data_IF_779116869385
#
_entry.id   IF_779116869385
#
_cell.length_a   1.000
_cell.length_b   1.000
_cell.length_c   1.000
_cell.angle_alpha   90.00
_cell.angle_beta   90.00
_cell.angle_gamma   90.00
#
_symmetry.space_group_name_H-M   'P 1'
#
loop_
_entity.id
_entity.type
_entity.pdbx_description
1 polymer ?
#
# COMPACT_ATOMS: atom_id res chain seq x y z
N UNK A 1 -30.81 6.22 4.75
CA UNK A 1 -29.64 6.08 4.26
C UNK A 1 -29.67 5.08 3.22
N UNK A 2 -29.31 3.97 1.68
CA UNK A 2 -29.56 3.01 1.00
C UNK A 2 -28.08 2.24 0.84
N UNK A 3 -28.58 1.22 0.64
CA UNK A 3 -27.37 0.59 0.20
C UNK A 3 -26.03 1.20 -0.67
N UNK A 4 -26.80 1.27 -1.87
CA UNK A 4 -25.91 1.74 -2.51
C UNK A 4 -25.11 3.30 -1.78
N UNK A 5 -26.17 3.90 -1.76
CA UNK A 5 -25.43 5.56 -0.64
C UNK A 5 -24.09 5.20 0.33
N UNK A 6 -24.25 4.32 0.88
CA UNK A 6 -23.26 3.42 1.66
C UNK A 6 -21.89 2.75 1.06
N UNK A 7 -22.19 2.50 -0.21
CA UNK A 7 -21.40 1.79 -0.61
C UNK A 7 -19.86 2.66 -1.82
N UNK A 8 -21.34 3.55 -2.04
CA UNK A 8 -20.42 4.35 -2.99
C UNK A 8 -19.30 5.32 -2.38
N UNK A 9 -20.44 5.85 -0.76
CA UNK A 9 -19.37 6.40 -0.26
C UNK A 9 -18.18 5.97 0.98
N UNK A 10 -17.99 4.45 0.97
CA UNK A 10 -17.20 3.98 0.80
C UNK A 10 -16.30 3.82 -0.08
N UNK A 11 -16.19 3.12 -0.82
CA UNK A 11 -15.46 3.56 -2.40
C UNK A 11 -14.58 5.15 -2.69
N UNK A 12 -15.00 6.08 -1.98
CA UNK A 12 -15.04 7.18 -2.07
C UNK A 12 -13.77 7.69 -1.18
N UNK A 13 -14.08 6.93 0.18
CA UNK A 13 -13.21 7.36 1.28
C UNK A 13 -12.05 6.80 1.10
N UNK A 14 -10.95 7.29 1.84
CA UNK A 14 -9.47 6.90 1.41
C UNK A 14 -9.15 6.01 2.44
N UNK A 15 -8.54 4.97 2.15
CA UNK A 15 -8.60 3.46 3.42
C UNK A 15 -7.21 4.00 3.80
N UNK A 16 -7.56 3.50 5.15
CA UNK A 16 -5.86 3.55 5.58
C UNK A 16 -6.35 2.71 7.13
N UNK A 17 -5.08 2.54 7.75
CA UNK A 17 -5.00 1.77 9.02
C UNK A 17 -4.16 2.83 9.88
N UNK A 18 -4.60 3.31 11.36
CA UNK A 18 -3.23 4.16 12.36
C UNK A 18 -2.85 2.15 13.05
N UNK A 19 -1.43 2.51 13.47
CA UNK A 19 -0.90 1.52 13.97
C UNK A 19 0.60 2.50 15.20
N UNK A 20 0.06 1.73 16.04
CA UNK A 20 0.83 2.32 17.28
C UNK A 20 2.44 0.98 17.07
N UNK A 21 3.33 1.68 17.04
CA UNK A 21 4.81 0.77 16.67
C UNK A 21 5.52 0.83 18.09
N UNK A 22 6.68 0.12 18.28
CA UNK A 22 7.63 0.63 19.34
C UNK A 22 8.13 2.34 19.26
N UNK A 23 8.37 2.64 18.04
CA UNK A 23 8.99 4.10 17.49
C UNK A 23 8.20 4.71 17.41
N UNK A 24 6.29 4.72 17.23
CA UNK A 24 5.65 5.79 17.48
C UNK A 24 4.48 5.56 16.43
N UNK A 25 3.13 6.14 16.84
CA UNK A 25 2.35 5.99 15.63
C UNK A 25 2.01 6.59 14.19
N UNK A 26 1.86 5.57 13.78
CA UNK A 26 1.82 5.75 11.91
C UNK A 26 0.24 5.45 11.80
N UNK A 27 0.25 6.50 10.36
CA UNK A 27 -0.74 5.55 10.10
C UNK A 27 -0.26 5.08 8.43
N UNK A 28 -0.55 4.05 8.18
CA UNK A 28 -0.41 3.18 6.38
C UNK A 28 -1.67 3.67 5.34
N UNK A 29 -1.60 4.48 4.55
CA UNK A 29 -2.21 4.71 3.47
C UNK A 29 -2.83 4.00 2.65
N UNK A 30 -3.98 3.26 1.47
CA UNK A 30 -3.93 2.59 0.74
C UNK A 30 -3.40 4.00 -0.67
N UNK A 31 -2.62 3.19 -1.68
CA UNK A 31 -2.35 3.88 -2.36
C UNK A 31 -3.48 3.85 -3.60
N UNK A 32 -3.76 4.62 -4.27
CA UNK A 32 -4.71 4.79 -5.48
C UNK A 32 -4.16 5.96 -6.29
N UNK A 33 -4.80 5.64 -7.71
CA UNK A 33 -4.44 6.18 -8.58
C UNK A 33 -2.72 6.86 -8.93
N UNK A 34 -2.61 8.06 -8.98
CA UNK A 34 -1.11 8.67 -9.38
C UNK A 34 0.06 7.67 -8.63
N UNK A 35 -0.37 7.59 -6.91
CA UNK A 35 0.44 7.24 -6.25
C UNK A 35 0.95 6.18 -6.41
N UNK A 36 -0.15 5.12 -6.71
CA UNK A 36 0.00 3.56 -7.06
C UNK A 36 1.02 3.60 -8.10
N UNK A 37 0.30 4.39 -9.54
CA UNK A 37 1.05 3.99 -10.62
C UNK A 37 2.78 4.55 -10.32
N UNK A 38 3.33 5.44 -9.70
CA UNK A 38 4.73 5.79 -9.56
C UNK A 38 5.08 4.90 -8.46
N UNK A 39 4.40 4.37 -7.13
CA UNK A 39 5.24 2.93 -6.60
C UNK A 39 5.66 2.15 -7.60
N UNK A 40 4.33 1.35 -8.70
CA UNK A 40 4.24 1.12 -9.20
C UNK A 40 5.65 0.48 -10.29
N UNK A 41 5.67 1.72 -10.38
CA UNK A 41 7.17 2.09 -11.63
C UNK A 41 8.14 1.99 -10.89
N UNK A 42 8.15 2.57 -9.91
CA UNK A 42 9.60 1.94 -8.90
C UNK A 42 9.75 1.02 -8.64
N UNK A 43 8.85 -0.24 -7.90
CA UNK A 43 9.19 -1.23 -7.42
C UNK A 43 9.57 -2.13 -8.95
N UNK A 44 8.86 -1.98 -10.22
CA UNK A 44 9.30 -2.21 -11.75
C UNK A 44 10.69 -2.56 -12.16
N UNK A 45 11.93 -1.17 -11.67
CA UNK A 45 12.36 -1.01 -11.39
C UNK A 45 13.96 -1.66 -10.26
N UNK A 46 13.70 -2.43 -9.80
CA UNK A 46 13.97 -3.58 -8.65
C UNK A 46 13.35 -4.69 -8.53
N UNK A 47 14.61 -5.29 -8.54
CA UNK A 47 14.36 -7.00 -8.57
C UNK A 47 14.78 -7.47 -6.75
N UNK A 48 15.21 -6.68 -6.05
CA UNK A 48 15.18 -7.02 -4.56
C UNK A 48 14.11 -6.79 -3.83
N UNK A 49 13.61 -7.77 -2.78
CA UNK A 49 12.83 -7.67 -2.02
C UNK A 49 12.69 -6.51 -1.04
N UNK A 50 14.17 -6.11 -0.30
CA UNK A 50 13.77 -5.44 0.63
C UNK A 50 13.81 -4.06 -0.09
N UNK A 51 14.72 -3.54 -0.86
CA UNK A 51 14.23 -2.47 -1.87
C UNK A 51 12.65 -2.34 -2.06
N UNK A 52 12.03 -3.32 -2.44
CA UNK A 52 10.41 -3.15 -2.64
C UNK A 52 9.91 -3.21 -1.28
N UNK A 53 10.08 -3.33 -0.26
CA UNK A 53 9.36 -2.84 1.16
C UNK A 53 9.85 -1.56 1.52
N UNK A 54 10.82 -1.32 1.05
CA UNK A 54 11.51 0.45 1.59
C UNK A 54 10.46 0.66 0.40
N UNK A 55 10.52 1.25 -0.62
CA UNK A 55 9.96 1.95 -1.25
C UNK A 55 8.16 1.73 -1.43
N UNK A 56 7.39 0.87 -0.63
CA UNK A 56 6.44 0.27 -0.61
C UNK A 56 6.08 0.99 0.71
N UNK A 57 6.95 1.25 1.58
CA UNK A 57 7.01 1.57 3.20
C UNK A 57 6.65 3.56 2.62
N UNK A 58 7.99 3.75 2.17
CA UNK A 58 7.96 5.61 1.53
C UNK A 58 6.45 5.47 0.81
N UNK A 59 5.89 5.04 0.25
CA UNK A 59 4.65 5.53 -0.70
C UNK A 59 3.50 5.21 0.22
N UNK A 60 3.80 4.73 1.05
CA UNK A 60 2.54 4.02 1.65
C UNK A 60 2.37 5.06 4.18
N UNK A 61 3.24 5.27 4.59
CA UNK A 61 3.71 5.68 5.42
C UNK A 61 3.72 7.33 5.72
N UNK A 62 2.36 7.49 6.41
CA UNK A 62 2.44 8.93 6.73
C UNK A 62 2.08 9.30 8.58
N UNK A 63 2.46 10.78 8.84
CA UNK A 63 2.18 11.10 9.97
C UNK A 63 0.51 11.35 10.28
N UNK A 64 0.13 10.48 11.60
CA UNK A 64 -1.68 10.72 11.49
C UNK A 64 -2.14 11.97 11.24
N UNK A 65 -1.36 12.83 12.32
CA UNK A 65 -1.85 14.24 12.62
C UNK A 65 -1.87 14.86 10.96
N UNK A 66 -0.65 14.69 10.36
CA UNK A 66 -0.90 15.95 9.55
C UNK A 66 -0.40 14.56 7.80
N UNK A 67 -1.52 13.48 7.93
CA UNK A 67 -0.98 13.00 6.31
C UNK A 67 0.07 13.42 5.88
N UNK A 68 1.42 13.68 6.25
CA UNK A 68 2.45 14.15 5.54
C UNK A 68 3.12 12.26 5.37
N UNK A 69 4.34 12.50 4.77
CA UNK A 69 5.03 11.35 4.31
C UNK A 69 6.09 11.28 5.55
N UNK A 70 5.68 10.31 6.03
CA UNK A 70 7.40 10.49 7.41
C UNK A 70 8.75 9.76 6.78
N UNK A 71 8.72 8.94 5.25
CA UNK A 71 9.62 8.71 4.55
C UNK A 71 10.11 9.74 3.23
N UNK A 72 10.85 10.00 2.77
CA UNK A 72 11.19 9.84 1.00
C UNK A 72 11.67 9.08 0.46
N UNK A 73 12.28 9.41 -1.05
CA UNK A 73 13.02 8.39 -1.72
C UNK A 73 14.26 8.54 -1.58
N UNK A 74 14.65 9.77 -0.14
CA UNK A 74 16.00 9.60 -0.04
C UNK A 74 16.51 8.38 1.15
N UNK A 75 15.33 8.39 1.54
CA UNK A 75 15.32 7.22 2.87
C UNK A 75 15.26 5.78 3.06
N UNK A 76 15.05 5.53 0.81
CA UNK A 76 15.30 4.14 1.03
C UNK A 76 16.23 3.33 1.05
N UNK A 77 17.94 3.87 0.88
CA UNK A 77 19.06 3.73 1.19
C UNK A 77 19.13 2.78 2.40
N UNK A 78 18.98 4.09 3.57
CA UNK A 78 18.82 3.74 4.82
C UNK A 78 18.08 2.78 5.26
N UNK A 79 16.78 2.64 4.53
CA UNK A 79 15.72 1.43 4.96
C UNK A 79 16.01 0.54 4.35
N UNK A 80 17.01 0.25 3.18
CA UNK A 80 17.62 -1.52 3.11
C UNK A 80 18.85 -1.70 3.85
N UNK A 81 19.47 -0.73 4.54
CA UNK A 81 20.79 -1.43 4.89
C UNK A 81 20.81 -1.36 6.83
N UNK A 82 19.55 -0.58 7.28
CA UNK A 82 19.05 -0.75 8.42
C UNK A 82 18.20 -2.27 8.82
N UNK A 83 17.57 -1.71 10.21
CA UNK A 83 16.97 -2.80 10.98
C UNK A 83 15.53 -3.02 9.71
N UNK A 84 16.12 -4.10 8.75
CA UNK A 84 14.99 -4.61 8.15
C UNK A 84 13.41 -5.18 8.39
N UNK A 85 13.40 -5.84 9.80
CA UNK A 85 12.56 -6.25 10.15
C UNK A 85 11.24 -5.25 10.29
N UNK A 86 11.89 -3.69 10.79
CA UNK A 86 10.99 -2.64 11.61
C UNK A 86 10.48 -2.41 10.12
N UNK A 87 11.27 -2.45 8.77
CA UNK A 87 10.65 -2.27 7.27
C UNK A 87 9.87 -3.39 7.11
N UNK A 88 9.79 -4.36 7.18
CA UNK A 88 9.09 -5.89 6.84
C UNK A 88 7.75 -5.31 7.66
N UNK A 89 7.79 -5.41 8.78
CA UNK A 89 6.84 -5.14 9.65
C UNK A 89 5.16 -3.94 8.69
N UNK A 90 6.31 -2.83 8.63
CA UNK A 90 5.46 -1.83 8.20
C UNK A 90 5.07 -2.13 6.53
N UNK A 91 5.84 -2.93 5.90
CA UNK A 91 5.23 -3.62 4.60
C UNK A 91 4.39 -4.31 4.11
N UNK A 92 4.45 -5.18 5.46
CA UNK A 92 3.58 -6.28 5.78
C UNK A 92 1.97 -5.54 6.24
N UNK A 93 1.59 -4.46 7.17
CA UNK A 93 0.61 -3.51 7.20
C UNK A 93 0.56 -2.54 6.07
N UNK A 94 1.38 -2.42 5.23
CA UNK A 94 0.50 -1.59 4.16
C UNK A 94 -0.04 -2.63 2.69
N UNK A 95 0.99 -3.84 2.85
CA UNK A 95 0.03 -4.92 2.24
C UNK A 95 -1.06 -5.02 2.87
N UNK A 96 -1.67 -5.22 3.95
CA UNK A 96 -2.62 -5.65 3.70
C UNK A 96 -3.60 -4.40 4.29
N UNK A 97 -2.86 -2.74 3.81
CA UNK A 97 -4.44 -1.92 3.52
C UNK A 97 -4.45 -2.08 2.32
N UNK A 98 -3.59 -2.13 1.29
CA UNK A 98 -3.66 -1.78 0.27
C UNK A 98 -3.87 -3.61 -0.63
N UNK A 99 -4.07 -4.67 0.01
CA UNK A 99 -4.23 -6.19 -0.95
C UNK A 99 -5.82 -6.24 -1.05
N UNK A 100 -6.80 -5.35 -1.01
CA UNK A 100 -8.39 -4.91 -0.89
C UNK A 100 -8.31 -4.45 -2.70
N UNK A 101 -7.63 -4.26 -3.25
CA UNK A 101 -7.46 -3.61 -4.91
C UNK A 101 -7.19 -4.57 -6.23
N UNK A 102 -6.23 -5.61 -5.52
CA UNK A 102 -5.83 -6.94 -6.34
C UNK A 102 -7.14 -7.75 -6.66
N UNK A 103 -8.49 -7.52 -5.97
CA UNK A 103 -9.67 -7.82 -6.50
C UNK A 103 -9.99 -7.19 -7.74
N UNK A 104 -9.61 -5.80 -8.23
CA UNK A 104 -10.71 -5.51 -9.44
C UNK A 104 -9.53 -5.42 -10.24
N UNK A 105 -8.25 -4.70 -9.94
CA UNK A 105 -7.37 -5.20 -11.56
C UNK A 105 -7.36 -6.37 -11.94
N UNK A 106 -7.03 -7.40 -11.17
CA UNK A 106 -7.03 -8.51 -11.88
C UNK A 106 -8.18 -9.26 -12.62
N UNK A 107 -9.65 -8.78 -12.64
CA UNK A 107 -10.66 -9.59 -13.35
C UNK A 107 -10.32 -9.10 -14.67
N UNK A 108 -9.47 -8.03 -15.04
CA UNK A 108 -9.19 -7.58 -16.62
C UNK A 108 -8.55 -8.00 -17.54
N UNK A 109 -8.01 -9.12 -17.12
CA UNK A 109 -7.60 -10.62 -18.17
C UNK A 109 -8.33 -11.99 -17.80
N UNK A 110 -9.29 -11.74 -18.33
CA UNK A 110 -10.03 -13.44 -18.90
C UNK A 110 -8.83 -14.77 -19.06
N UNK A 111 -10.05 -15.88 -18.52
CA UNK A 111 -10.23 -17.02 -19.08
C UNK A 111 -11.10 -17.42 -18.90
N UNK A 112 -12.05 -17.43 -20.30
CA UNK A 112 -13.38 -18.99 -20.33
C UNK A 112 -12.90 -19.73 -19.87
N UNK A 113 -13.15 -20.71 -19.05
CA UNK A 113 -13.15 -22.00 -18.93
C UNK A 113 -14.94 -22.28 -18.79
N UNK A 114 -15.10 -22.81 -20.12
CA UNK A 114 -16.76 -23.60 -20.60
C UNK A 114 -17.37 -24.80 -19.00
N UNK A 115 -18.22 -24.39 -18.40
CA UNK A 115 -19.17 -25.16 -18.29
C UNK A 115 -19.79 -26.20 -18.79
N UNK A 116 -19.49 -27.26 -19.11
CA UNK A 116 -20.08 -28.34 -19.74
C UNK A 116 -19.96 -29.70 -18.12
N UNK A 117 -20.76 -29.87 -17.80
CA UNK A 117 -21.97 -30.55 -18.46
C UNK A 117 -21.74 -31.61 -17.79
#
# INVERSE_FOLDING_TARGET
MSFKSNFLAAIAAPRFKDADTPWGRVRVLALTGDAYDRYAAARAKTKSVTRGNALFVVATVVDPETNKPVFTEDDVDDLCDGNTSAVLALAELATSVNAEDEFLDAEGKGTAAGTTG
#
